data_IF_572126620718
#
_entry.id   IF_572126620718
#
_cell.length_a   1.000
_cell.length_b   1.000
_cell.length_c   1.000
_cell.angle_alpha   90.00
_cell.angle_beta   90.00
_cell.angle_gamma   90.00
#
_symmetry.space_group_name_H-M   'P 1'
#
loop_
_entity.id
_entity.type
_entity.pdbx_description
1 polymer ?
#
# COMPACT_ATOMS: atom_id res chain seq x y z
N UNK A 1 -15.72 -19.18 -14.38
CA UNK A 1 -14.76 -18.59 -14.22
C UNK A 1 -13.78 -19.43 -14.00
N UNK A 2 -12.62 -19.56 -14.30
CA UNK A 2 -11.57 -20.06 -14.24
C UNK A 2 -10.63 -20.13 -13.14
N UNK A 3 -10.75 -20.93 -12.29
CA UNK A 3 -10.35 -20.66 -10.63
C UNK A 3 -8.68 -20.18 -10.74
N UNK A 4 -7.86 -20.79 -11.84
CA UNK A 4 -6.43 -20.58 -11.70
C UNK A 4 -6.27 -19.47 -12.40
N UNK A 5 -7.10 -18.50 -12.87
CA UNK A 5 -6.53 -16.95 -13.45
C UNK A 5 -5.97 -16.45 -12.05
N UNK A 6 -4.76 -15.99 -12.28
CA UNK A 6 -3.95 -15.03 -12.09
C UNK A 6 -4.40 -13.77 -11.21
N UNK A 7 -5.43 -12.98 -12.49
CA UNK A 7 -6.13 -12.32 -12.06
C UNK A 7 -7.35 -12.24 -10.71
N UNK A 8 -7.41 -13.76 -11.05
CA UNK A 8 -9.32 -14.07 -10.14
C UNK A 8 -8.71 -14.35 -8.88
N UNK A 9 -7.78 -14.96 -8.13
CA UNK A 9 -7.26 -14.85 -7.27
C UNK A 9 -6.52 -14.26 -6.73
N UNK A 10 -5.69 -12.98 -7.13
CA UNK A 10 -5.12 -11.66 -6.81
C UNK A 10 -6.22 -10.44 -6.30
N UNK A 11 -7.63 -10.85 -7.16
CA UNK A 11 -8.44 -9.83 -7.20
C UNK A 11 -9.26 -10.52 -5.39
N UNK A 12 -9.46 -11.70 -5.83
CA UNK A 12 -9.65 -12.09 -4.45
C UNK A 12 -8.73 -12.27 -3.12
N UNK A 13 -7.74 -11.98 -3.25
CA UNK A 13 -6.83 -11.54 -2.23
C UNK A 13 -6.91 -10.17 -1.98
N UNK A 14 -7.15 -9.46 -2.73
CA UNK A 14 -7.33 -7.96 -2.41
C UNK A 14 -8.67 -7.91 -1.35
N UNK A 15 -9.72 -8.48 -2.13
CA UNK A 15 -10.97 -8.24 -1.23
C UNK A 15 -10.86 -8.19 0.34
N UNK A 16 -10.08 -9.90 0.27
CA UNK A 16 -9.89 -10.70 2.04
C UNK A 16 -9.13 -9.74 2.50
N UNK A 17 -8.00 -9.05 1.87
CA UNK A 17 -7.05 -7.80 2.87
C UNK A 17 -7.52 -6.79 3.32
N UNK A 18 -8.34 -6.26 2.06
CA UNK A 18 -9.85 -4.74 2.39
C UNK A 18 -10.41 -5.18 3.56
N UNK A 19 -10.66 -7.20 3.52
CA UNK A 19 -11.39 -7.56 5.06
C UNK A 19 -11.12 -7.97 6.11
N UNK A 20 -9.95 -7.53 6.65
CA UNK A 20 -9.09 -7.87 6.99
C UNK A 20 -8.62 -9.05 7.36
N UNK A 21 -8.75 -9.95 6.16
CA UNK A 21 -9.00 -12.02 6.74
C UNK A 21 -7.97 -11.59 5.75
N UNK A 22 -5.95 -10.82 6.25
CA UNK A 22 -4.87 -11.51 6.29
C UNK A 22 -4.65 -12.70 5.82
N UNK A 23 -4.58 -13.67 6.83
CA UNK A 23 -4.49 -15.25 6.32
C UNK A 23 -4.66 -15.68 4.98
N UNK A 24 -5.98 -15.42 5.12
CA UNK A 24 -6.39 -15.96 3.75
C UNK A 24 -6.21 -15.73 2.22
N UNK A 25 -5.83 -14.10 2.48
CA UNK A 25 -5.69 -13.27 1.54
C UNK A 25 -3.75 -13.27 1.51
N UNK A 26 -3.00 -13.55 2.22
CA UNK A 26 -1.66 -14.38 2.07
C UNK A 26 -1.75 -16.04 1.53
N UNK A 27 -2.92 -16.78 1.43
CA UNK A 27 -3.23 -18.28 0.99
C UNK A 27 -2.91 -17.73 -0.67
N UNK A 28 -4.19 -17.15 -0.94
CA UNK A 28 -4.33 -16.67 -2.38
C UNK A 28 -3.26 -16.04 -3.03
N UNK A 29 -2.67 -15.00 -2.40
CA UNK A 29 -1.31 -14.68 -2.84
C UNK A 29 -0.54 -15.55 -3.55
N UNK A 30 -0.40 -16.69 -2.50
CA UNK A 30 0.97 -17.54 -2.69
C UNK A 30 0.22 -18.44 -3.34
N UNK A 31 -0.87 -18.40 -3.87
CA UNK A 31 -1.65 -19.72 -5.23
C UNK A 31 -1.35 -18.81 -5.91
N UNK A 32 -1.36 -17.35 -6.30
CA UNK A 32 -1.25 -16.91 -7.73
C UNK A 32 0.39 -17.02 -7.79
N UNK A 33 2.11 -16.61 -7.21
CA UNK A 33 2.50 -16.63 -7.12
C UNK A 33 3.32 -18.31 -7.64
N UNK A 34 2.25 -19.07 -7.12
CA UNK A 34 2.91 -20.52 -7.21
C UNK A 34 2.30 -21.14 -8.82
N UNK A 35 1.68 -21.04 -9.50
CA UNK A 35 0.83 -20.32 -11.09
C UNK A 35 1.91 -19.56 -11.69
N UNK A 36 2.51 -18.65 -10.92
CA UNK A 36 3.42 -17.76 -12.04
C UNK A 36 4.42 -16.93 -11.20
N UNK A 37 5.40 -17.39 -11.03
CA UNK A 37 6.96 -16.92 -9.71
C UNK A 37 6.50 -15.70 -10.38
N UNK A 38 7.05 -14.92 -11.85
CA UNK A 38 7.31 -13.89 -12.21
C UNK A 38 6.02 -13.07 -12.46
N UNK A 39 5.13 -12.99 -11.22
CA UNK A 39 3.65 -12.06 -11.16
C UNK A 39 3.75 -11.66 -10.42
N UNK A 40 4.47 -9.87 -10.57
CA UNK A 40 5.05 -8.75 -9.13
C UNK A 40 4.13 -8.72 -8.71
N UNK A 41 2.50 -8.91 -9.21
CA UNK A 41 1.20 -7.66 -8.60
C UNK A 41 1.32 -8.87 -7.37
N UNK A 42 1.54 -10.07 -7.34
CA UNK A 42 0.96 -11.19 -6.41
C UNK A 42 2.10 -10.88 -5.47
N UNK A 43 3.20 -10.61 -5.84
CA UNK A 43 4.48 -10.82 -4.65
C UNK A 43 4.00 -9.28 -4.16
N UNK A 44 3.95 -8.23 -4.50
CA UNK A 44 3.68 -6.71 -4.12
C UNK A 44 2.17 -6.94 -2.89
N UNK A 45 0.75 -7.60 -3.68
CA UNK A 45 0.00 -7.08 -2.83
C UNK A 45 0.43 -8.27 -1.16
N UNK A 46 1.01 -9.46 -1.75
CA UNK A 46 1.50 -10.55 -0.55
C UNK A 46 2.43 -9.21 0.63
N UNK A 47 3.20 -8.86 0.07
CA UNK A 47 3.86 -7.97 0.78
C UNK A 47 2.82 -6.98 1.96
N UNK A 48 2.25 -6.46 1.15
CA UNK A 48 1.48 -5.73 1.83
C UNK A 48 0.39 -6.61 2.54
N UNK A 49 -0.02 -7.46 2.74
CA UNK A 49 -0.64 -8.06 3.51
C UNK A 49 0.05 -8.88 4.90
N UNK A 50 1.31 -9.05 4.50
CA UNK A 50 2.51 -9.61 5.37
C UNK A 50 2.78 -8.59 6.35
N UNK A 51 2.71 -7.11 5.93
CA UNK A 51 2.72 -5.54 6.79
C UNK A 51 1.72 -5.84 7.53
N UNK A 52 0.41 -5.78 7.27
CA UNK A 52 -0.98 -5.72 7.82
C UNK A 52 -0.92 -7.17 9.30
N UNK A 53 0.09 -8.05 8.76
CA UNK A 53 -0.59 -8.77 9.85
C UNK A 53 1.01 -8.75 10.83
N UNK A 54 1.54 -7.57 10.63
CA UNK A 54 3.13 -7.77 11.20
C UNK A 54 3.86 -8.50 11.21
N UNK A 55 3.85 -9.45 10.18
CA UNK A 55 4.70 -10.39 9.30
C UNK A 55 6.12 -9.96 9.14
N UNK A 56 6.86 -9.05 9.94
CA UNK A 56 8.08 -8.42 9.17
C UNK A 56 9.08 -9.40 8.56
N UNK A 57 9.40 -10.51 9.12
CA UNK A 57 10.40 -11.18 8.84
C UNK A 57 10.06 -11.70 7.34
N UNK A 58 9.08 -12.08 7.08
CA UNK A 58 8.73 -13.16 5.89
C UNK A 58 8.22 -11.92 5.39
N UNK A 59 7.76 -10.51 5.15
CA UNK A 59 7.58 -9.84 4.57
C UNK A 59 9.17 -9.35 3.68
N UNK A 60 10.04 -9.16 4.37
CA UNK A 60 11.76 -9.00 4.40
C UNK A 60 12.12 -9.69 3.17
N UNK A 61 11.73 -10.99 3.37
CA UNK A 61 11.72 -12.04 2.26
C UNK A 61 11.11 -12.06 0.91
N UNK A 62 9.99 -11.64 1.05
CA UNK A 62 9.21 -11.58 -0.07
C UNK A 62 9.55 -10.01 -0.96
N UNK A 63 10.06 -9.14 -0.19
CA UNK A 63 10.28 -7.79 -0.76
C UNK A 63 11.79 -7.75 -1.19
N UNK A 64 12.49 -8.47 -0.95
CA UNK A 64 13.91 -9.29 -1.78
C UNK A 64 13.47 -9.92 -2.93
N UNK A 65 12.73 -10.92 -2.99
CA UNK A 65 12.14 -11.76 -4.85
C UNK A 65 11.62 -10.33 -4.95
N UNK A 66 10.30 -9.64 -4.89
CA UNK A 66 10.13 -8.56 -5.66
C UNK A 66 10.83 -7.54 -6.27
N UNK A 67 12.00 -7.38 -5.50
CA UNK A 67 12.90 -6.43 -5.80
C UNK A 67 13.97 -7.14 -6.99
N UNK A 68 14.34 -7.99 -6.80
CA UNK A 68 15.01 -9.29 -8.18
C UNK A 68 13.99 -9.11 -9.04
N UNK A 69 12.69 -9.13 -9.01
CA UNK A 69 11.80 -9.18 -10.40
C UNK A 69 11.62 -7.87 -10.79
N UNK A 70 11.57 -6.81 -10.32
CA UNK A 70 11.09 -5.42 -10.13
C UNK A 70 12.55 -4.29 -10.17
N UNK A 71 13.49 -4.54 -10.46
CA UNK A 71 14.59 -3.61 -10.06
C UNK A 71 13.89 -2.03 -10.43
N UNK A 72 12.79 -1.43 -9.17
CA UNK A 72 13.08 -0.14 -9.15
C UNK A 72 13.38 1.01 -7.54
N UNK A 73 13.82 1.90 -8.03
CA UNK A 73 14.16 3.07 -6.98
C UNK A 73 12.95 3.98 -6.35
N UNK A 74 11.91 3.86 -6.62
CA UNK A 74 10.56 4.08 -6.40
C UNK A 74 10.10 2.87 -5.30
N UNK A 75 9.89 1.53 -5.66
CA UNK A 75 9.03 0.77 -5.65
C UNK A 75 10.15 0.39 -4.27
N UNK A 76 11.42 0.06 -4.44
CA UNK A 76 12.16 0.15 -3.36
C UNK A 76 11.84 0.90 -1.99
N UNK A 77 12.30 2.17 -2.20
CA UNK A 77 12.54 2.86 -0.86
C UNK A 77 10.83 3.03 -0.51
N UNK A 78 9.84 2.88 -0.91
CA UNK A 78 8.33 2.53 -0.45
C UNK A 78 8.20 1.61 0.17
N UNK A 79 8.72 0.30 -0.14
CA UNK A 79 9.16 -0.72 0.73
C UNK A 79 9.84 -0.62 1.81
N UNK A 80 11.08 -0.15 1.88
CA UNK A 80 12.05 0.46 3.07
C UNK A 80 11.44 1.81 4.26
N UNK A 81 10.66 2.15 3.53
CA UNK A 81 10.05 3.19 4.35
C UNK A 81 8.79 2.65 4.83
N UNK A 82 8.30 1.42 4.79
CA UNK A 82 7.13 1.06 5.44
C UNK A 82 7.45 -0.14 6.16
N UNK A 83 8.50 -1.11 6.05
CA UNK A 83 8.99 -2.09 6.52
C UNK A 83 9.76 -1.30 8.22
N UNK A 84 10.64 -0.15 7.86
CA UNK A 84 11.13 0.40 9.20
C UNK A 84 10.23 0.98 9.53
N UNK A 85 8.98 1.87 9.05
CA UNK A 85 7.94 1.77 10.17
C UNK A 85 7.60 1.30 10.71
N UNK A 86 7.25 0.04 10.36
CA UNK A 86 6.45 -1.15 11.00
C UNK A 86 7.58 -2.10 12.26
N UNK A 87 8.64 -1.93 12.12
CA UNK A 87 9.50 -1.77 12.78
C UNK A 87 10.29 -1.24 14.10
N UNK A 88 9.00 0.30 13.92
CA UNK A 88 9.56 1.75 15.06
C UNK A 88 10.57 2.38 14.70
N UNK A 89 11.68 1.51 13.82
CA UNK A 89 12.25 2.13 13.11
C UNK A 89 12.25 3.54 12.54
N UNK A 90 11.61 4.62 13.31
CA UNK A 90 11.44 5.60 12.55
C UNK A 90 12.54 6.68 11.75
N UNK A 91 13.82 6.84 12.52
CA UNK A 91 14.69 7.22 11.79
C UNK A 91 14.81 7.12 10.19
N UNK A 92 15.45 5.55 10.02
CA UNK A 92 15.63 5.12 8.81
C UNK A 92 14.25 4.96 8.22
N UNK A 93 12.84 5.12 8.50
CA UNK A 93 11.61 5.30 7.55
C UNK A 93 11.73 6.64 7.36
N UNK A 94 11.98 7.67 8.17
CA UNK A 94 12.22 9.27 7.69
C UNK A 94 13.40 9.77 6.51
N UNK A 95 14.02 8.50 6.71
CA UNK A 95 15.44 8.93 5.68
C UNK A 95 14.77 8.48 4.17
N UNK A 96 14.25 7.22 3.99
CA UNK A 96 13.15 6.94 3.13
C UNK A 96 12.21 7.19 2.20
N UNK A 97 11.61 8.02 3.04
CA UNK A 97 10.44 9.05 2.75
C UNK A 97 11.37 10.47 2.65
N UNK A 98 12.40 10.91 2.49
CA UNK A 98 13.46 11.75 2.10
C UNK A 98 13.62 11.71 0.56
N UNK A 99 14.34 10.69 0.54
CA UNK A 99 14.95 9.71 -0.56
C UNK A 99 13.24 9.82 -1.69
N UNK A 100 12.40 9.22 -0.99
CA UNK A 100 11.07 9.47 -2.36
C UNK A 100 10.95 11.09 -2.74
N UNK A 101 10.76 11.94 -1.80
CA UNK A 101 10.69 13.58 -2.22
C UNK A 101 11.31 13.61 -2.84
N UNK A 102 12.59 13.65 -3.24
CA UNK A 102 13.94 13.25 -3.89
C UNK A 102 13.72 13.04 -5.40
N UNK A 103 13.09 11.82 -5.29
CA UNK A 103 12.75 10.71 -6.64
C UNK A 103 11.47 11.56 -7.28
N UNK A 104 10.19 11.83 -6.13
CA UNK A 104 9.36 12.83 -6.57
C UNK A 104 9.85 13.93 -7.78
N UNK A 105 10.98 14.30 -7.08
CA UNK A 105 11.39 16.00 -8.33
C UNK A 105 11.45 15.46 -9.68
N UNK A 106 11.81 14.10 -9.82
CA UNK A 106 12.33 13.72 -11.40
C UNK A 106 11.84 12.84 -11.99
N UNK A 107 10.35 12.10 -11.10
CA UNK A 107 9.86 10.60 -11.77
C UNK A 107 8.27 11.32 -10.75
N UNK A 108 7.19 11.09 -11.61
CA UNK A 108 5.92 11.20 -11.04
C UNK A 108 5.49 9.69 -10.05
N UNK A 109 5.57 10.15 -8.49
CA UNK A 109 4.90 9.11 -7.62
C UNK A 109 3.49 9.62 -7.36
N UNK A 110 2.75 8.63 -7.37
CA UNK A 110 1.43 8.45 -6.97
C UNK A 110 1.18 8.91 -5.22
N UNK A 111 0.54 10.31 -5.61
CA UNK A 111 0.38 11.01 -3.88
C UNK A 111 -0.23 9.94 -2.99
N UNK A 112 -0.91 8.67 -3.43
CA UNK A 112 -1.37 7.60 -2.55
C UNK A 112 -0.67 7.01 -2.07
N UNK A 113 0.67 6.91 -3.14
CA UNK A 113 1.80 6.01 -2.23
C UNK A 113 2.33 6.76 -1.00
N UNK A 114 2.53 7.73 -0.84
CA UNK A 114 2.99 8.99 -0.43
C UNK A 114 2.27 9.24 0.70
N UNK A 115 1.31 9.23 0.72
CA UNK A 115 -0.42 9.65 1.93
C UNK A 115 0.31 7.88 2.81
N UNK A 116 0.13 6.63 2.19
CA UNK A 116 0.48 5.31 3.18
C UNK A 116 1.91 5.59 3.49
N UNK A 117 2.89 5.85 3.10
CA UNK A 117 4.02 5.98 3.66
C UNK A 117 3.94 6.90 4.64
N UNK A 118 3.52 8.34 4.94
CA UNK A 118 3.54 9.08 5.71
C UNK A 118 2.81 8.47 7.13
N UNK A 119 1.69 8.09 6.53
CA UNK A 119 0.59 7.61 7.79
C UNK A 119 1.32 6.37 8.39
N UNK A 120 1.89 5.79 7.63
CA UNK A 120 2.89 4.55 8.34
C UNK A 120 3.81 5.16 9.79
N UNK A 121 4.00 6.44 8.98
CA UNK A 121 5.41 7.47 9.86
C UNK A 121 4.92 7.96 11.08
N UNK A 122 3.23 7.79 11.15
CA UNK A 122 2.33 8.88 11.81
C UNK A 122 2.19 10.17 11.32
N UNK A 123 3.03 10.87 10.43
CA UNK A 123 2.59 11.74 10.04
C UNK A 123 1.25 12.20 9.44
N UNK A 124 0.22 12.09 10.41
CA UNK A 124 -0.90 11.94 10.19
C UNK A 124 -1.69 13.40 8.87
N UNK A 125 -1.24 14.70 9.57
CA UNK A 125 -1.52 15.69 8.53
C UNK A 125 -0.52 15.71 6.83
N UNK A 126 0.57 15.18 7.03
CA UNK A 126 1.52 14.95 5.94
C UNK A 126 0.75 14.14 4.89
N UNK A 127 0.30 13.12 5.22
CA UNK A 127 -0.72 11.94 4.70
C UNK A 127 -1.87 12.47 4.47
N UNK A 128 -2.73 13.36 5.40
CA UNK A 128 -4.03 13.84 4.64
C UNK A 128 -3.79 14.80 3.40
N UNK A 129 -2.60 15.85 3.36
CA UNK A 129 -2.11 16.77 2.49
C UNK A 129 -2.17 15.98 0.91
N UNK A 130 -1.31 14.75 1.25
CA UNK A 130 -1.38 13.69 0.21
C UNK A 130 -2.43 13.20 -0.64
N UNK A 131 -3.44 12.71 0.38
CA UNK A 131 -4.93 12.04 -0.29
C UNK A 131 -5.79 13.36 -0.55
N UNK A 132 -5.77 14.40 -0.12
CA UNK A 132 -6.25 15.83 -1.16
C UNK A 132 -5.61 16.42 -2.62
N UNK A 133 -4.36 15.74 -2.39
CA UNK A 133 -3.32 16.28 -3.73
C UNK A 133 -3.87 15.08 -4.38
N UNK A 134 -4.18 13.63 -3.88
CA UNK A 134 -4.45 12.47 -5.04
C UNK A 134 -5.67 12.50 -5.09
N UNK A 135 -6.69 13.61 -4.26
CA UNK A 135 -7.94 13.87 -5.03
C UNK A 135 -8.04 15.12 -5.93
N UNK A 136 -7.36 15.92 -6.14
CA UNK A 136 -7.14 16.57 -7.10
C UNK A 136 -6.36 16.32 -8.55
N UNK A 137 -5.27 15.15 -8.36
CA UNK A 137 -5.29 14.44 -9.67
C UNK A 137 -5.85 13.20 -9.82
N UNK A 138 -6.71 13.25 -9.36
CA UNK A 138 -7.93 12.11 -9.53
C UNK A 138 -7.26 10.74 -9.62
N UNK A 139 -6.33 10.40 -8.71
CA UNK A 139 -5.83 8.96 -8.85
C UNK A 139 -6.89 8.07 -7.97
N UNK A 140 -6.47 6.82 -9.45
CA UNK A 140 -7.17 5.70 -9.67
C UNK A 140 -7.79 5.14 -7.63
N UNK A 141 -6.47 5.08 -7.36
CA UNK A 141 -6.66 3.63 -5.85
C UNK A 141 -7.26 4.84 -5.25
N UNK A 142 -8.15 5.82 -4.86
CA UNK A 142 -8.83 6.43 -4.01
C UNK A 142 -10.48 5.69 -4.20
N UNK A 143 -10.32 4.70 -5.06
CA UNK A 143 -11.52 3.86 -5.24
C UNK A 143 -11.23 3.19 -3.50
N UNK A 144 -10.49 2.81 -2.79
CA UNK A 144 -9.95 2.41 -1.61
C UNK A 144 -9.93 2.59 -0.75
N UNK A 145 -10.34 4.40 -0.74
CA UNK A 145 -10.09 4.85 0.49
C UNK A 145 -10.74 4.82 1.89
N UNK A 146 -11.98 4.05 1.60
CA UNK A 146 -13.11 3.86 2.61
C UNK A 146 -12.39 2.03 3.32
N UNK A 147 -11.78 1.35 2.90
CA UNK A 147 -11.17 0.28 2.68
C UNK A 147 -9.65 -0.16 3.48
N UNK A 148 -8.89 0.85 2.78
CA UNK A 148 -7.62 0.81 2.99
C UNK A 148 -7.44 0.41 4.45
N UNK A 149 -6.46 -0.68 4.98
CA UNK A 149 -6.37 -0.35 5.97
C UNK A 149 -5.20 0.58 6.52
N UNK A 150 -4.19 1.11 5.50
CA UNK A 150 -2.59 1.73 5.67
C UNK A 150 -3.35 3.40 6.18
N UNK A 151 -4.57 3.55 5.78
CA UNK A 151 -5.14 4.88 6.10
C UNK A 151 -6.56 4.82 7.06
N UNK A 152 -6.58 3.73 8.14
CA UNK A 152 -7.42 3.45 8.93
C UNK A 152 -7.17 4.86 10.09
N UNK A 153 -6.05 5.67 10.37
CA UNK A 153 -5.51 6.51 11.22
C UNK A 153 -6.45 7.85 10.84
N UNK A 154 -6.43 7.73 9.44
CA UNK A 154 -6.60 9.31 9.02
C UNK A 154 -8.42 9.59 8.65
N UNK A 155 -8.96 8.28 8.76
CA UNK A 155 -10.43 8.47 9.03
C UNK A 155 -11.19 9.61 10.21
N UNK A 156 -10.18 9.48 11.55
CA UNK A 156 -10.45 10.41 12.47
C UNK A 156 -10.65 11.92 11.53
N UNK A 157 -9.18 12.05 11.06
CA UNK A 157 -9.29 13.45 10.28
C UNK A 157 -10.29 14.34 10.32
N UNK A 158 -10.36 15.36 10.31
CA UNK A 158 -11.10 16.21 10.31
C UNK A 158 -11.32 16.49 8.56
N UNK A 159 -10.55 16.71 7.78
CA UNK A 159 -10.08 17.12 6.51
C UNK A 159 -10.90 15.51 5.75
N UNK A 160 -10.80 14.46 6.48
CA UNK A 160 -11.25 12.60 5.77
C UNK A 160 -12.57 12.81 4.93
N UNK A 161 -13.71 13.98 5.30
CA UNK A 161 -15.17 13.60 4.81
C UNK A 161 -14.88 14.39 3.37
N UNK A 162 -13.60 15.64 3.12
CA UNK A 162 -13.75 16.34 2.19
C UNK A 162 -13.27 15.36 0.83
N UNK A 163 -11.84 14.21 1.16
CA UNK A 163 -12.02 13.24 -0.05
C UNK A 163 -13.11 12.20 0.08
N UNK A 164 -13.71 11.60 0.71
CA UNK A 164 -14.66 10.56 0.05
C UNK A 164 -15.92 11.44 -0.54
N UNK A 165 -16.22 12.78 0.32
CA UNK A 165 -17.38 13.55 -1.05
C UNK A 165 -16.66 13.79 -1.95
N UNK A 166 -15.43 13.88 -2.69
CA UNK A 166 -14.78 14.49 -3.88
C UNK A 166 -14.51 13.13 -4.95
N UNK A 167 -14.41 11.71 -3.85
CA UNK A 167 -15.00 10.78 -4.91
C UNK A 167 -15.80 10.46 -5.05
N UNK A 168 -16.81 10.94 -4.61
CA UNK A 168 -18.26 9.97 -5.07
C UNK A 168 -19.18 9.67 -4.19
N UNK A 169 -18.32 8.83 -2.89
CA UNK A 169 -19.16 8.56 -2.02
C UNK A 169 -19.68 9.27 -1.06
N UNK A 170 -20.98 8.69 -0.63
CA UNK A 170 -22.26 9.22 0.08
C UNK A 170 -21.10 9.68 1.57
N UNK A 171 -21.24 10.22 2.60
CA UNK A 171 -20.65 10.33 3.85
C UNK A 171 -21.55 9.76 4.32
N UNK A 172 -20.90 8.46 5.29
CA UNK A 172 -21.82 7.61 6.27
C UNK A 172 -22.21 8.57 7.15
N UNK A 173 -23.66 8.38 7.64
CA UNK A 173 -24.43 8.94 8.30
C UNK A 173 -23.83 8.61 9.77
#
# INVERSE_FOLDING_TARGET
LDPLSLLILTARGRILHFARRYDEAIEEFRRAIDLNPDFQQAWFDLLMSLGEKNCIEEGLEVSRKLLELAPDAVLRTVIDARIFAMQGQLAEARQARAELAELAKSRHISPMLLAVVDAGLGDIDGAMGQLLRALAERDNQLVYIQCEPSLDRLRQHPRYPEVVAGVGFEAAR
#
